data_IF_171466222412
#
_entry.id   IF_171466222412
#
_cell.length_a   1.000
_cell.length_b   1.000
_cell.length_c   1.000
_cell.angle_alpha   90.00
_cell.angle_beta   90.00
_cell.angle_gamma   90.00
#
_symmetry.space_group_name_H-M   'P 1'
#
loop_
_entity.id
_entity.type
_entity.pdbx_description
1 polymer ?
#
# COMPACT_ATOMS: atom_id res chain seq x y z
N UNK A 1 4.01 14.98 31.82
CA UNK A 1 3.22 15.21 31.40
C UNK A 1 3.27 14.17 29.83
N UNK A 2 2.41 12.81 29.18
CA UNK A 2 2.75 12.23 28.32
C UNK A 2 2.07 13.32 27.30
N UNK A 3 2.86 13.69 26.15
CA UNK A 3 2.48 14.23 24.81
C UNK A 3 1.99 13.47 23.83
N UNK A 4 0.54 14.09 24.05
CA UNK A 4 -0.54 13.83 23.05
C UNK A 4 -1.79 14.98 22.21
N UNK A 5 -2.21 14.46 21.12
CA UNK A 5 -3.00 15.40 20.60
C UNK A 5 -3.96 14.27 20.26
N UNK A 6 -5.54 14.80 19.59
CA UNK A 6 -6.39 14.15 19.90
C UNK A 6 -7.16 14.56 18.48
N UNK A 7 -7.42 13.83 17.63
CA UNK A 7 -8.21 13.82 15.85
C UNK A 7 -9.67 13.18 16.64
N UNK A 8 -10.29 13.87 15.73
CA UNK A 8 -12.25 14.12 15.61
C UNK A 8 -12.28 13.35 14.24
N UNK A 9 -12.28 11.99 14.60
CA UNK A 9 -12.60 11.10 13.25
C UNK A 9 -14.49 10.96 13.38
N UNK A 10 -14.84 10.42 12.19
CA UNK A 10 -16.07 10.46 12.26
C UNK A 10 -16.96 9.91 13.25
N UNK A 11 -16.23 8.33 14.03
CA UNK A 11 -17.23 7.39 14.69
C UNK A 11 -16.80 8.34 16.42
N UNK A 12 -15.83 9.53 16.19
CA UNK A 12 -15.71 9.92 17.59
C UNK A 12 -14.19 10.26 17.77
N UNK A 13 -14.07 11.44 19.12
CA UNK A 13 -12.57 11.85 19.17
C UNK A 13 -11.63 10.55 19.88
N UNK A 14 -10.37 10.55 19.30
CA UNK A 14 -9.04 9.77 19.43
C UNK A 14 -7.98 10.60 19.80
N UNK A 15 -7.82 10.26 21.01
CA UNK A 15 -6.43 10.73 21.60
C UNK A 15 -5.01 9.49 21.37
N UNK A 16 -4.15 10.48 20.30
CA UNK A 16 -2.90 9.87 20.07
C UNK A 16 -1.47 10.22 20.72
N UNK A 17 -0.83 9.15 21.49
CA UNK A 17 0.65 9.58 22.18
C UNK A 17 1.50 9.76 20.86
N UNK A 18 2.46 10.61 21.36
CA UNK A 18 3.32 11.02 20.67
C UNK A 18 4.54 10.42 20.39
N UNK A 19 4.75 9.68 21.67
CA UNK A 19 5.78 8.83 21.92
C UNK A 19 6.17 7.76 20.75
N UNK A 20 6.82 7.63 20.27
CA UNK A 20 7.47 6.57 19.22
C UNK A 20 7.08 6.81 18.25
N UNK A 21 6.35 7.90 17.98
CA UNK A 21 5.74 7.90 16.44
C UNK A 21 7.25 7.79 15.28
N UNK A 22 8.36 8.42 15.45
CA UNK A 22 9.19 8.56 14.54
C UNK A 22 9.81 7.62 14.05
N UNK A 23 10.36 6.82 15.27
CA UNK A 23 10.91 5.43 15.47
C UNK A 23 10.20 4.37 14.36
N UNK A 24 8.96 3.95 15.02
CA UNK A 24 7.78 3.51 14.57
C UNK A 24 7.53 4.04 12.84
N UNK A 25 7.40 5.25 12.12
CA UNK A 25 7.40 4.96 11.03
C UNK A 25 8.17 5.35 10.39
N UNK A 26 9.71 4.80 11.09
CA UNK A 26 11.05 4.77 10.46
C UNK A 26 11.46 3.84 9.52
N UNK A 27 10.76 2.60 10.51
CA UNK A 27 10.68 1.27 10.09
C UNK A 27 12.33 0.83 9.91
N UNK A 28 13.04 0.82 10.25
CA UNK A 28 14.71 0.81 10.02
C UNK A 28 14.94 -0.98 10.78
N UNK A 29 15.36 -1.34 9.89
CA UNK A 29 16.05 -2.50 10.26
C UNK A 29 17.48 -2.60 10.19
N UNK A 30 17.96 -2.91 11.48
CA UNK A 30 19.57 -3.45 11.51
C UNK A 30 20.01 -4.14 10.28
N UNK A 31 21.50 -3.47 9.98
CA UNK A 31 22.03 -4.15 8.87
C UNK A 31 22.88 -5.34 9.54
N UNK A 32 22.80 -5.56 10.57
CA UNK A 32 23.57 -6.55 11.41
C UNK A 32 22.68 -7.89 11.71
N UNK A 33 21.20 -7.56 11.47
CA UNK A 33 20.31 -8.48 11.08
C UNK A 33 19.86 -8.88 10.09
N UNK A 34 20.27 -8.67 8.84
CA UNK A 34 20.09 -8.69 6.91
C UNK A 34 21.22 -9.36 7.30
N UNK A 35 22.49 -9.13 7.38
CA UNK A 35 23.46 -9.94 7.35
C UNK A 35 23.37 -11.15 7.84
N UNK A 36 22.83 -11.44 9.47
CA UNK A 36 22.05 -12.58 9.71
C UNK A 36 21.22 -13.67 9.25
N UNK A 37 20.03 -12.80 8.85
CA UNK A 37 19.31 -13.45 7.98
C UNK A 37 19.54 -14.19 6.19
N UNK A 38 20.95 -13.34 6.05
CA UNK A 38 21.78 -14.03 4.69
C UNK A 38 22.62 -14.90 5.03
N UNK A 39 22.98 -15.43 6.42
CA UNK A 39 24.22 -16.56 6.80
C UNK A 39 23.26 -17.80 7.12
N UNK A 40 21.61 -17.45 6.59
CA UNK A 40 21.13 -18.63 6.84
C UNK A 40 21.40 -19.71 6.07
N UNK A 41 20.91 -20.68 6.12
CA UNK A 41 20.69 -22.32 5.90
C UNK A 41 19.25 -22.84 5.44
N UNK A 42 18.20 -22.19 5.25
CA UNK A 42 17.02 -22.08 5.44
C UNK A 42 16.69 -21.69 3.86
N UNK A 43 16.62 -22.62 3.22
CA UNK A 43 15.66 -21.84 1.51
C UNK A 43 14.81 -20.75 1.73
N UNK A 44 14.34 -21.24 2.29
CA UNK A 44 12.29 -20.74 2.67
C UNK A 44 12.90 -18.85 3.58
N UNK A 45 14.03 -18.67 3.59
CA UNK A 45 13.93 -17.73 4.54
C UNK A 45 15.51 -16.81 3.87
N UNK A 46 15.98 -17.52 3.26
CA UNK A 46 16.85 -16.97 2.43
C UNK A 46 16.06 -16.29 0.68
N UNK A 47 15.03 -16.89 0.70
CA UNK A 47 14.04 -16.67 -0.45
C UNK A 47 13.34 -15.35 0.19
N UNK A 48 12.72 -15.52 1.55
CA UNK A 48 11.95 -14.74 2.07
C UNK A 48 12.82 -13.31 2.34
N UNK A 49 14.01 -13.16 2.64
CA UNK A 49 14.34 -12.21 2.76
C UNK A 49 15.46 -11.57 1.50
N UNK A 50 15.60 -12.79 0.61
CA UNK A 50 16.08 -11.84 -0.65
C UNK A 50 15.32 -11.36 -1.52
N UNK A 51 14.09 -10.81 -1.22
CA UNK A 51 12.99 -10.27 -2.35
C UNK A 51 13.85 -8.47 -2.37
N UNK A 52 13.41 -8.14 -3.58
CA UNK A 52 13.58 -7.10 -4.25
C UNK A 52 12.97 -5.93 -3.30
N UNK A 53 11.69 -6.36 -2.46
CA UNK A 53 11.15 -5.52 -2.00
C UNK A 53 11.66 -4.99 -0.33
N UNK A 54 13.12 -5.44 -0.35
CA UNK A 54 13.76 -5.01 0.57
C UNK A 54 15.07 -4.16 0.12
N UNK A 55 14.88 -2.75 0.33
CA UNK A 55 15.88 -1.65 0.34
C UNK A 55 16.75 -1.41 1.41
N UNK A 56 17.55 -2.15 0.94
CA UNK A 56 19.35 -1.67 2.12
C UNK A 56 20.17 -0.48 1.49
N UNK A 57 20.53 0.19 2.31
CA UNK A 57 21.56 1.20 2.47
C UNK A 57 22.67 0.28 2.80
N UNK A 58 23.39 0.50 1.97
CA UNK A 58 24.99 -0.26 1.33
C UNK A 58 26.32 1.39 2.14
N UNK A 59 26.96 1.06 2.61
CA UNK A 59 27.80 1.73 2.92
C UNK A 59 29.02 2.30 1.47
N UNK A 60 29.32 3.39 1.31
CA UNK A 60 29.34 4.26 0.01
C UNK A 60 30.58 3.54 -0.48
N UNK A 61 31.90 3.08 0.28
CA UNK A 61 32.96 2.44 0.14
C UNK A 61 32.89 0.67 0.70
N UNK A 62 31.90 0.38 0.91
CA UNK A 62 31.63 -1.28 0.65
C UNK A 62 30.55 -1.51 0.38
N UNK A 63 30.53 -2.02 -0.64
CA UNK A 63 29.12 -2.52 -1.21
C UNK A 63 28.41 -3.76 -0.96
N UNK A 64 29.24 -4.47 -0.07
CA UNK A 64 28.93 -5.69 1.01
C UNK A 64 28.38 -5.65 2.01
N UNK A 65 28.60 -4.60 2.75
CA UNK A 65 27.62 -4.17 4.16
C UNK A 65 27.17 -3.32 4.31
N UNK A 66 25.85 -3.88 4.53
CA UNK A 66 24.55 -3.31 4.52
C UNK A 66 24.67 -2.58 5.60
N UNK A 67 23.99 -1.57 6.02
CA UNK A 67 23.75 -0.60 7.14
C UNK A 67 22.50 -0.21 7.58
N UNK A 68 21.36 -0.39 6.97
CA UNK A 68 20.18 -0.11 6.93
C UNK A 68 19.49 -1.28 5.99
N UNK A 69 18.36 -1.91 6.40
CA UNK A 69 17.38 -2.40 5.51
C UNK A 69 16.01 -1.60 6.12
N UNK A 70 15.00 -1.56 4.82
CA UNK A 70 13.67 -1.10 4.62
C UNK A 70 12.95 -1.87 3.52
N UNK A 71 11.30 -2.45 4.03
CA UNK A 71 10.66 -2.64 3.48
C UNK A 71 10.16 -1.70 2.84
N UNK A 72 9.74 -1.89 1.63
CA UNK A 72 9.16 -1.31 0.55
C UNK A 72 7.36 -1.97 0.49
N UNK A 73 6.61 -1.32 0.90
CA UNK A 73 5.11 -1.62 0.93
C UNK A 73 4.36 -1.39 -0.45
N UNK A 74 5.42 -0.78 -1.63
CA UNK A 74 4.70 -0.62 -2.66
C UNK A 74 4.32 -1.95 -3.39
N UNK A 75 2.83 -2.30 -4.06
CA UNK A 75 2.66 -3.64 -4.45
C UNK A 75 3.23 -3.98 -5.63
N UNK A 76 4.34 -4.90 -5.70
CA UNK A 76 4.96 -5.62 -6.81
C UNK A 76 4.16 -6.08 -7.91
N UNK A 77 2.80 -6.41 -7.41
CA UNK A 77 1.64 -6.74 -9.02
C UNK A 77 1.09 -5.66 -9.04
N UNK A 78 1.33 -5.29 -10.71
CA UNK A 78 -0.30 -4.33 -11.08
C UNK A 78 -1.86 -4.83 -10.31
N UNK A 79 -2.20 -3.81 -10.18
CA UNK A 79 -4.08 -4.03 -9.54
C UNK A 79 -4.43 -4.46 -10.76
N UNK A 80 -5.06 -5.99 -10.90
CA UNK A 80 -6.04 -6.71 -11.93
C UNK A 80 -7.60 -6.02 -11.86
N UNK A 81 -7.39 -4.77 -13.01
CA UNK A 81 -8.40 -4.58 -13.51
C UNK A 81 -9.07 -5.82 -14.09
N UNK A 82 -10.20 -6.45 -14.11
CA UNK A 82 -11.05 -7.59 -14.52
C UNK A 82 -11.73 -6.38 -15.36
N UNK A 83 -11.16 -6.34 -16.86
CA UNK A 83 -12.00 -6.15 -17.76
C UNK A 83 -12.49 -6.71 -18.15
N UNK A 84 -13.77 -6.55 -17.95
CA UNK A 84 -15.33 -7.53 -18.36
C UNK A 84 -15.35 -6.83 -19.67
N UNK A 85 -14.94 -7.77 -21.06
CA UNK A 85 -15.12 -7.50 -22.68
C UNK A 85 -16.92 -7.70 -22.49
N UNK A 86 -17.42 -6.63 -22.58
CA UNK A 86 -18.41 -6.55 -23.69
C UNK A 86 -18.44 -6.31 -24.50
N UNK A 87 -17.65 -7.27 -25.12
CA UNK A 87 -18.21 -7.44 -26.65
C UNK A 87 -18.86 -8.49 -27.48
N UNK A 88 -19.75 -8.73 -27.50
CA UNK A 88 -19.96 -10.17 -28.32
C UNK A 88 -19.01 -10.52 -29.11
N UNK A 89 -18.35 -11.84 -29.45
CA UNK A 89 -17.88 -12.24 -30.99
C UNK A 89 -18.66 -12.12 -31.68
N UNK A 90 -18.27 -10.99 -32.69
CA UNK A 90 -18.63 -10.67 -34.28
C UNK A 90 -18.38 -12.15 -34.60
N UNK A 91 -19.07 -13.11 -35.24
CA UNK A 91 -19.15 -14.27 -35.98
C UNK A 91 -19.72 -13.58 -37.06
N UNK A 92 -18.90 -13.27 -37.91
CA UNK A 92 -18.79 -13.19 -39.68
C UNK A 92 -17.81 -12.30 -40.49
N UNK A 93 -16.58 -13.09 -40.36
CA UNK A 93 -15.61 -12.87 -41.25
C UNK A 93 -14.40 -14.10 -41.54
N UNK A 94 -14.15 -13.88 -43.13
CA UNK A 94 -13.16 -15.18 -43.40
C UNK A 94 -11.94 -15.13 -43.26
N UNK A 95 -11.31 -16.07 -43.48
CA UNK A 95 -9.84 -16.48 -43.29
C UNK A 95 -8.61 -15.03 -43.97
N UNK A 96 -7.90 -14.88 -43.63
CA UNK A 96 -6.41 -14.42 -44.18
C UNK A 96 -5.35 -14.22 -43.13
N UNK A 97 -4.63 -15.39 -43.16
CA UNK A 97 -3.20 -15.45 -43.14
C UNK A 97 -2.59 -15.16 -42.16
N UNK A 98 -1.37 -15.77 -41.20
CA UNK A 98 -0.74 -15.48 -40.20
C UNK A 98 0.94 -14.73 -40.70
N UNK A 99 0.88 -13.33 -40.39
CA UNK A 99 1.93 -12.62 -40.63
C UNK A 99 3.04 -12.76 -39.57
N UNK A 100 3.91 -13.29 -39.63
CA UNK A 100 4.84 -13.19 -38.54
C UNK A 100 5.15 -12.14 -38.24
N UNK A 101 4.99 -11.15 -36.68
CA UNK A 101 5.42 -10.24 -36.08
C UNK A 101 6.39 -10.64 -35.04
N UNK A 102 7.61 -11.41 -34.87
CA UNK A 102 8.49 -11.40 -33.76
C UNK A 102 8.62 -9.83 -32.81
N UNK A 103 8.55 -9.75 -31.57
CA UNK A 103 9.17 -8.81 -30.90
C UNK A 103 8.72 -9.87 -29.64
N UNK A 104 9.75 -9.91 -28.82
CA UNK A 104 10.04 -10.55 -27.59
C UNK A 104 11.37 -8.82 -26.72
N UNK A 105 10.90 -8.46 -25.90
CA UNK A 105 11.61 -7.68 -25.29
C UNK A 105 10.75 -7.15 -23.89
N UNK A 106 10.74 -6.84 -22.65
CA UNK A 106 12.44 -6.94 -22.13
C UNK A 106 11.86 -6.81 -20.92
N UNK A 107 12.69 -7.08 -20.30
CA UNK A 107 12.66 -6.65 -18.34
C UNK A 107 13.77 -4.75 -18.69
N UNK A 108 12.37 -4.22 -18.67
CA UNK A 108 12.54 -2.41 -18.33
C UNK A 108 12.73 -2.12 -17.07
N UNK A 109 13.44 -1.88 -15.93
CA UNK A 109 13.28 -0.85 -14.98
C UNK A 109 13.76 0.54 -15.73
N UNK A 110 12.73 0.99 -16.06
CA UNK A 110 12.81 2.37 -16.32
C UNK A 110 12.41 3.31 -15.57
N UNK A 111 13.36 4.02 -15.46
CA UNK A 111 13.23 5.66 -14.49
C UNK A 111 13.17 6.43 -15.92
N UNK A 112 11.56 7.09 -15.91
CA UNK A 112 11.15 7.97 -16.93
C UNK A 112 11.12 9.59 -16.76
N UNK A 113 12.28 9.89 -16.36
CA UNK A 113 12.13 11.62 -16.49
C UNK A 113 11.61 12.48 -17.67
N UNK A 114 10.28 12.55 -17.29
CA UNK A 114 9.62 13.68 -17.75
C UNK A 114 10.05 15.22 -16.91
N UNK A 115 10.85 16.02 -17.76
CA UNK A 115 11.62 16.56 -17.63
C UNK A 115 10.17 17.80 -18.61
N UNK A 116 9.29 18.17 -16.96
CA UNK A 116 8.32 19.35 -17.53
C UNK A 116 8.84 20.94 -16.83
N UNK A 117 8.78 21.52 -17.07
CA UNK A 117 9.15 23.06 -16.96
C UNK A 117 7.72 23.93 -16.32
N UNK A 118 7.57 23.83 -15.07
CA UNK A 118 6.94 25.23 -14.18
C UNK A 118 7.39 25.40 -13.01
N UNK A 119 7.91 26.61 -12.70
CA UNK A 119 8.76 26.81 -11.53
C UNK A 119 7.64 27.24 -10.43
N UNK A 120 7.67 26.32 -9.26
CA UNK A 120 6.98 26.19 -7.85
C UNK A 120 8.24 25.51 -6.68
N UNK A 121 9.06 26.65 -6.40
CA UNK A 121 10.26 26.29 -5.22
C UNK A 121 9.92 25.10 -4.38
N UNK A 122 10.38 23.97 -4.54
CA UNK A 122 10.01 22.30 -3.64
C UNK A 122 11.22 22.59 -3.07
N UNK A 123 11.01 22.50 -1.61
CA UNK A 123 11.81 22.30 -0.68
C UNK A 123 12.84 20.42 -1.05
N UNK A 124 13.97 21.39 -1.11
CA UNK A 124 14.96 19.74 -1.60
C UNK A 124 14.64 19.01 -0.29
N UNK A 125 13.99 18.33 -0.68
CA UNK A 125 13.41 16.15 0.07
C UNK A 125 14.30 15.48 -1.26
N UNK A 126 15.35 14.91 -1.28
CA UNK A 126 15.86 13.91 -1.81
C UNK A 126 15.00 13.32 -2.86
N UNK A 127 15.15 13.00 -3.92
CA UNK A 127 14.49 12.31 -5.27
C UNK A 127 14.29 11.01 -4.33
N UNK A 128 14.68 10.07 -3.85
CA UNK A 128 14.77 9.01 -3.44
C UNK A 128 14.89 9.06 -1.50
N UNK A 129 14.44 9.86 -1.06
CA UNK A 129 14.22 10.45 -0.20
C UNK A 129 13.13 9.00 0.75
N UNK A 130 13.99 8.55 1.59
CA UNK A 130 13.06 7.12 2.64
C UNK A 130 11.98 7.70 2.90
N UNK A 131 10.87 6.98 2.49
CA UNK A 131 9.51 7.05 2.91
C UNK A 131 9.48 6.32 3.66
N UNK A 132 9.08 7.15 4.94
CA UNK A 132 8.88 6.43 6.50
C UNK A 132 7.29 5.57 6.26
N UNK A 133 6.68 4.91 7.52
CA UNK A 133 5.89 3.51 7.09
C UNK A 133 4.33 4.52 6.66
N UNK A 134 4.32 5.81 7.04
CA UNK A 134 2.70 6.45 6.64
C UNK A 134 2.90 7.32 5.51
N UNK A 135 4.14 7.33 4.64
CA UNK A 135 4.13 7.89 3.33
C UNK A 135 3.88 6.78 2.71
N UNK A 136 4.63 5.73 2.73
CA UNK A 136 4.22 4.31 2.49
C UNK A 136 2.45 3.83 1.61
N UNK A 137 2.32 3.94 3.55
CA UNK A 137 0.79 3.64 3.05
C UNK A 137 -0.19 4.65 2.50
N UNK A 138 0.08 5.86 2.56
CA UNK A 138 -0.84 6.90 2.46
C UNK A 138 -0.71 7.21 0.44
N UNK A 139 0.65 6.59 0.16
CA UNK A 139 0.94 5.98 -1.66
C UNK A 139 0.42 4.52 -2.12
N UNK A 140 0.18 3.46 -1.04
CA UNK A 140 -1.20 2.36 -1.48
C UNK A 140 -2.38 2.79 -1.30
N UNK A 141 -3.02 3.96 -0.38
CA UNK A 141 -4.44 3.93 -0.47
C UNK A 141 -4.63 4.91 -1.46
N UNK A 142 -4.00 5.98 -2.23
CA UNK A 142 -4.20 6.47 -3.21
C UNK A 142 -4.39 5.84 -4.38
N UNK A 143 -3.55 4.39 -4.37
CA UNK A 143 -3.94 3.44 -5.35
C UNK A 143 -5.13 2.99 -5.15
N UNK A 144 -5.34 2.38 -4.24
CA UNK A 144 -6.98 2.05 -3.68
C UNK A 144 -7.91 2.99 -3.85
N UNK A 145 -7.87 4.08 -3.80
CA UNK A 145 -8.62 5.14 -3.99
C UNK A 145 -9.30 5.50 -5.62
N UNK A 146 -7.94 5.59 -6.17
CA UNK A 146 -8.18 5.73 -7.98
C UNK A 146 -8.91 4.53 -8.10
N UNK A 147 -8.94 3.08 -8.06
CA UNK A 147 -8.87 2.34 -8.53
C UNK A 147 -10.69 2.16 -8.10
N UNK A 148 -10.89 2.85 -7.22
CA UNK A 148 -12.62 2.85 -6.35
C UNK A 148 -13.01 4.07 -6.86
N UNK A 149 -12.27 5.24 -7.07
CA UNK A 149 -13.19 6.37 -8.22
C UNK A 149 -13.38 6.12 -9.60
N UNK A 150 -13.13 5.17 -10.06
CA UNK A 150 -13.08 4.52 -11.15
C UNK A 150 -14.43 4.71 -12.02
N UNK A 151 -15.00 5.37 -13.54
CA UNK A 151 -16.18 5.42 -14.01
C UNK A 151 -16.67 4.32 -13.96
N UNK A 152 -16.29 3.39 -14.22
CA UNK A 152 -16.58 2.08 -14.64
C UNK A 152 -17.07 1.25 -13.43
N UNK A 153 -17.21 1.40 -12.04
CA UNK A 153 -17.33 0.55 -10.91
C UNK A 153 -18.52 0.70 -10.25
N UNK A 154 -19.66 0.11 -9.95
CA UNK A 154 -20.63 0.33 -9.19
C UNK A 154 -20.63 -0.24 -8.13
N UNK A 155 -20.56 0.13 -6.62
CA UNK A 155 -20.28 -0.35 -5.44
C UNK A 155 -21.40 -0.37 -4.38
N UNK A 156 -20.78 -1.74 -4.06
CA UNK A 156 -22.36 -1.79 -2.69
C UNK A 156 -21.61 -2.12 -2.00
N UNK A 157 -22.48 -1.47 -0.94
CA UNK A 157 -22.20 -0.89 0.85
C UNK A 157 -22.64 -2.03 1.60
N UNK A 158 -21.64 -2.92 2.26
CA UNK A 158 -22.39 -3.74 3.56
C UNK A 158 -21.75 -3.03 4.75
N UNK A 159 -22.73 -2.41 5.78
CA UNK A 159 -22.42 -2.06 6.88
C UNK A 159 -22.20 -3.14 7.90
N UNK A 160 -20.77 -3.37 9.10
CA UNK A 160 -20.86 -4.27 9.45
C UNK A 160 -21.25 -3.45 11.24
N UNK A 161 -22.62 -4.21 12.20
CA UNK A 161 -22.84 -3.20 13.04
C UNK A 161 -21.91 -4.71 14.60
N UNK A 162 -21.20 -3.86 15.06
CA UNK A 162 -20.62 -4.59 16.74
C UNK A 162 -22.01 -5.08 17.40
N UNK A 163 -22.28 -5.92 17.89
CA UNK A 163 -23.71 -6.34 18.58
C UNK A 163 -23.71 -6.03 20.12
N UNK A 164 -22.57 -6.32 20.24
CA UNK A 164 -21.60 -5.65 21.77
C UNK A 164 -20.51 -5.91 21.85
N UNK A 165 -20.13 -4.71 22.98
CA UNK A 165 -18.78 -4.60 23.39
C UNK A 165 -17.98 -5.53 24.34
N UNK A 166 -19.04 -6.50 24.76
CA UNK A 166 -18.18 -7.74 25.37
C UNK A 166 -17.92 -8.92 24.48
N UNK A 167 -18.22 -9.11 23.34
CA UNK A 167 -18.17 -10.16 22.59
C UNK A 167 -18.41 -11.49 23.07
N UNK A 168 -19.79 -11.40 23.57
CA UNK A 168 -20.58 -12.22 23.89
C UNK A 168 -21.62 -12.86 22.84
N UNK A 169 -21.85 -14.15 22.66
CA UNK A 169 -22.21 -14.36 21.75
C UNK A 169 -23.77 -14.03 22.00
N UNK A 170 -25.05 -14.09 21.28
CA UNK A 170 -26.21 -13.82 21.25
C UNK A 170 -26.88 -12.40 22.25
N UNK A 171 -25.68 -11.54 22.82
CA UNK A 171 -26.03 -10.46 23.19
C UNK A 171 -26.42 -9.57 22.56
N UNK A 172 -27.48 -8.51 22.70
CA UNK A 172 -27.95 -7.55 21.84
C UNK A 172 -27.62 -6.36 22.60
N UNK A 173 -26.87 -4.98 22.64
CA UNK A 173 -26.93 -3.89 23.12
C UNK A 173 -27.23 -2.80 22.05
N UNK A 174 -28.28 -2.45 22.64
CA UNK A 174 -29.68 -1.35 21.91
C UNK A 174 -28.76 0.22 21.07
N UNK A 175 -27.81 0.71 22.90
CA UNK A 175 -27.43 1.61 22.46
C UNK A 175 -26.14 1.59 21.92
N UNK A 176 -25.01 0.99 22.37
CA UNK A 176 -24.03 0.15 21.45
C UNK A 176 -24.13 0.26 19.81
N UNK A 177 -25.30 -0.65 19.31
CA UNK A 177 -26.00 -0.53 18.29
C UNK A 177 -26.65 0.52 17.39
N UNK A 178 -27.38 1.25 18.70
CA UNK A 178 -27.58 2.68 17.68
C UNK A 178 -26.20 3.50 17.29
N UNK A 179 -25.54 3.91 18.57
CA UNK A 179 -24.31 4.45 18.47
C UNK A 179 -24.14 4.33 16.74
N UNK A 180 -23.40 3.49 16.34
CA UNK A 180 -23.17 2.87 15.65
C UNK A 180 -23.62 3.52 13.77
N UNK A 181 -25.26 3.17 14.40
CA UNK A 181 -26.24 3.37 12.90
C UNK A 181 -26.13 5.02 12.81
N UNK A 182 -26.11 5.34 14.42
CA UNK A 182 -26.10 7.38 13.79
C UNK A 182 -24.61 7.85 13.24
N UNK A 183 -23.84 7.14 13.66
CA UNK A 183 -22.05 7.54 13.32
C UNK A 183 -22.33 7.13 11.78
N UNK A 184 -22.57 6.35 10.91
CA UNK A 184 -22.41 5.29 9.74
C UNK A 184 -23.25 6.46 9.02
N UNK A 185 -24.41 6.98 9.60
CA UNK A 185 -25.77 7.87 9.06
C UNK A 185 -26.52 6.73 8.30
N UNK A 186 -26.17 5.52 8.62
CA UNK A 186 -27.27 4.75 8.09
C UNK A 186 -28.79 4.89 7.74
N UNK A 187 -29.18 5.61 9.19
CA UNK A 187 -30.53 6.10 9.22
C UNK A 187 -30.70 7.21 7.92
N UNK A 188 -30.25 7.78 7.23
CA UNK A 188 -29.98 9.09 6.16
C UNK A 188 -29.61 8.62 4.92
N UNK A 189 -29.19 6.96 4.74
CA UNK A 189 -29.13 6.75 3.17
C UNK A 189 -30.50 5.91 2.85
#
# INVERSE_FOLDING_TARGET
>A
ATSAFTVKHFAGEVDYPVNGLIEENGEIISGDLMNLMKSTRSDFVSDLFGQQALQTVTHPKERTAIMQGQVMSKPLRMPSTARRKTSPPSRLAPDMAPSEDMDGYGIQAGSSTTKDSSGRRKSELLPNGIQGTAGQFLSSLDIVKKSLSSTNLNPYFIFCLKPNDRRIANQFDSKCVRSQVQTFGTAEI
#
